data_IF_224116770281
#
_entry.id   IF_224116770281
#
_cell.length_a   1.000
_cell.length_b   1.000
_cell.length_c   1.000
_cell.angle_alpha   90.00
_cell.angle_beta   90.00
_cell.angle_gamma   90.00
#
_symmetry.space_group_name_H-M   'P 1'
#
loop_
_entity.id
_entity.type
_entity.pdbx_description
1 polymer ?
#
# COMPACT_ATOMS: atom_id res chain seq x y z
N UNK A 1 -7.66 46.56 -5.64
CA UNK A 1 -7.72 44.78 -5.21
C UNK A 1 -6.42 44.16 -5.93
N UNK A 2 -5.26 43.87 -5.31
CA UNK A 2 -4.05 42.85 -6.07
C UNK A 2 -4.14 41.29 -5.80
N UNK A 3 -4.75 41.00 -7.37
CA UNK A 3 -4.73 39.21 -7.28
C UNK A 3 -3.34 38.55 -6.73
N UNK A 4 -3.46 37.56 -5.61
CA UNK A 4 -2.50 37.05 -5.36
C UNK A 4 -2.01 36.29 -6.52
N UNK A 5 -0.85 36.35 -7.23
CA UNK A 5 -0.94 35.20 -7.87
C UNK A 5 -0.80 33.96 -7.47
N UNK A 6 -0.77 32.42 -8.21
CA UNK A 6 -0.86 31.25 -7.11
C UNK A 6 0.85 31.41 -6.71
N UNK A 7 0.85 31.14 -5.93
CA UNK A 7 2.46 30.65 -5.51
C UNK A 7 2.36 29.62 -6.07
N UNK A 8 3.72 29.21 -7.02
CA UNK A 8 3.74 28.34 -7.27
C UNK A 8 4.44 27.43 -6.44
N UNK A 9 4.21 26.18 -5.78
CA UNK A 9 4.44 25.44 -5.28
C UNK A 9 5.71 24.55 -6.07
N UNK A 10 7.40 24.97 -5.04
CA UNK A 10 7.68 23.95 -5.37
C UNK A 10 7.38 22.42 -5.47
N UNK A 11 7.79 21.65 -6.47
CA UNK A 11 7.75 20.29 -6.83
C UNK A 11 8.41 19.38 -6.05
N UNK A 12 8.22 18.70 -4.74
CA UNK A 12 8.58 17.66 -4.05
C UNK A 12 9.48 16.31 -4.58
N UNK A 13 10.57 16.28 -5.02
CA UNK A 13 11.23 15.71 -5.63
C UNK A 13 11.71 14.11 -5.14
N UNK A 14 11.39 14.22 -3.93
CA UNK A 14 11.43 13.12 -2.88
C UNK A 14 10.92 11.53 -3.67
N UNK A 15 12.24 10.66 -3.88
CA UNK A 15 11.80 9.06 -4.18
C UNK A 15 11.54 8.36 -2.97
N UNK A 16 10.45 7.74 -2.83
CA UNK A 16 10.71 6.47 -2.28
C UNK A 16 10.52 4.91 -3.47
N UNK A 17 11.17 3.55 -3.46
CA UNK A 17 10.87 2.50 -3.40
C UNK A 17 9.20 1.58 -3.15
N UNK A 18 8.34 1.58 -4.52
CA UNK A 18 7.30 1.04 -4.70
C UNK A 18 7.41 -0.37 -5.51
N UNK A 19 7.40 -1.01 -4.73
CA UNK A 19 7.39 -2.29 -5.42
C UNK A 19 7.00 -3.08 -6.81
N UNK A 20 5.87 -2.60 -6.72
CA UNK A 20 4.75 -2.90 -7.86
C UNK A 20 4.75 -2.49 -9.03
N UNK A 21 5.81 -1.34 -9.10
CA UNK A 21 5.79 0.14 -9.75
C UNK A 21 7.30 0.17 -10.48
N UNK A 22 7.51 0.14 -11.81
CA UNK A 22 8.53 0.02 -12.70
C UNK A 22 9.08 1.37 -12.43
N UNK A 23 8.36 2.26 -12.55
CA UNK A 23 8.52 3.95 -12.65
C UNK A 23 7.85 4.26 -12.40
N UNK A 24 7.71 5.78 -12.19
CA UNK A 24 6.69 7.18 -11.40
C UNK A 24 7.48 8.16 -10.91
N UNK A 25 6.74 9.16 -11.69
CA UNK A 25 7.15 10.92 -11.36
C UNK A 25 7.13 11.08 -10.17
N UNK A 26 8.00 12.13 -9.36
CA UNK A 26 7.61 12.83 -7.84
C UNK A 26 6.31 13.37 -8.09
N UNK A 27 5.73 14.30 -8.91
CA UNK A 27 5.19 15.35 -9.45
C UNK A 27 3.60 14.54 -9.23
N UNK A 28 3.35 13.13 -9.22
CA UNK A 28 2.49 12.33 -8.75
C UNK A 28 2.09 11.63 -7.73
N UNK A 29 3.36 12.42 -6.89
CA UNK A 29 2.67 11.60 -5.24
C UNK A 29 1.53 13.04 -4.19
N UNK A 30 0.90 11.92 -3.84
CA UNK A 30 0.04 12.66 -3.15
C UNK A 30 0.69 13.99 -2.69
N UNK A 31 1.88 14.07 -1.90
CA UNK A 31 2.49 15.34 -1.17
C UNK A 31 2.21 16.58 -2.43
N UNK A 32 2.50 16.34 -3.78
CA UNK A 32 2.63 17.61 -4.72
C UNK A 32 1.00 17.88 -5.40
N UNK A 33 -0.12 16.77 -4.84
CA UNK A 33 -1.05 16.73 -5.51
C UNK A 33 -2.35 16.93 -4.71
N UNK A 34 -2.26 17.01 -3.30
CA UNK A 34 -3.46 17.28 -2.26
C UNK A 34 -2.47 18.15 -1.33
N UNK A 35 -3.08 19.31 -1.58
CA UNK A 35 -2.76 20.28 -0.62
C UNK A 35 -3.08 20.66 0.79
N UNK A 36 -2.58 20.67 1.88
CA UNK A 36 -3.23 21.13 2.99
C UNK A 36 -4.46 22.25 3.09
N UNK A 37 -5.51 21.85 3.86
CA UNK A 37 -6.47 22.94 3.60
C UNK A 37 -6.47 24.41 4.21
N UNK A 38 -7.22 25.72 4.05
CA UNK A 38 -6.36 26.76 4.40
C UNK A 38 -6.41 26.94 5.94
N UNK A 39 -5.07 27.48 6.17
CA UNK A 39 -4.61 27.68 7.80
C UNK A 39 -4.52 26.21 8.58
N UNK A 40 -3.85 25.25 7.62
CA UNK A 40 -3.75 24.06 8.39
C UNK A 40 -2.38 23.70 7.37
N UNK A 41 -1.50 23.40 8.30
CA UNK A 41 0.07 22.61 7.48
C UNK A 41 0.13 20.99 7.77
N UNK A 42 0.71 20.38 6.82
CA UNK A 42 1.07 18.55 6.46
C UNK A 42 2.27 19.01 7.53
N UNK A 43 1.50 17.45 8.18
CA UNK A 43 2.75 17.08 9.67
C UNK A 43 4.05 16.67 9.07
N UNK A 44 5.15 17.28 9.76
CA UNK A 44 6.10 17.04 9.39
C UNK A 44 6.63 15.45 9.76
N UNK A 45 7.27 14.86 8.71
CA UNK A 45 7.61 12.95 8.78
C UNK A 45 8.74 13.03 8.96
N UNK A 46 9.66 12.31 9.78
CA UNK A 46 10.80 11.84 9.39
C UNK A 46 11.21 11.01 8.16
N UNK A 47 12.07 11.49 7.63
CA UNK A 47 12.46 11.33 6.08
C UNK A 47 12.97 9.47 6.48
N UNK A 48 12.40 9.19 5.36
CA UNK A 48 11.95 7.32 5.08
C UNK A 48 11.18 6.74 6.63
N UNK A 49 11.00 7.43 7.03
CA UNK A 49 9.36 6.43 8.33
C UNK A 49 8.34 6.37 7.25
N UNK A 50 7.31 5.81 7.83
CA UNK A 50 6.12 5.11 7.04
C UNK A 50 5.39 6.24 6.91
N UNK A 51 5.47 7.61 7.67
CA UNK A 51 4.37 8.72 7.41
C UNK A 51 4.61 9.47 6.01
N UNK A 52 6.21 9.59 5.97
CA UNK A 52 6.80 10.59 4.16
C UNK A 52 6.84 9.15 3.65
N UNK A 53 6.69 8.06 3.72
CA UNK A 53 6.45 7.07 2.73
C UNK A 53 4.96 7.16 2.32
N UNK A 54 4.10 7.45 2.77
CA UNK A 54 2.80 7.15 2.91
C UNK A 54 2.36 8.87 2.27
N UNK A 55 2.73 9.95 3.01
CA UNK A 55 2.53 11.31 2.08
C UNK A 55 3.16 11.32 0.55
N UNK A 56 4.03 9.99 0.13
CA UNK A 56 4.43 10.26 -1.35
C UNK A 56 4.21 9.03 -2.41
N UNK A 57 2.82 8.74 -1.41
CA UNK A 57 2.10 7.65 -2.59
C UNK A 57 1.88 8.62 -3.62
N UNK A 58 2.51 7.63 -4.98
CA UNK A 58 1.71 7.94 -6.06
C UNK A 58 0.42 7.60 -6.48
N UNK A 59 -0.17 8.75 -7.39
CA UNK A 59 -1.80 8.61 -7.54
C UNK A 59 -1.77 8.20 -9.38
N UNK A 60 -2.82 7.58 -9.42
CA UNK A 60 -3.48 8.07 -10.77
C UNK A 60 -3.79 9.32 -11.40
N UNK A 61 -3.37 9.82 -12.04
CA UNK A 61 -3.29 11.43 -12.60
C UNK A 61 -4.18 11.68 -13.77
N UNK A 62 -4.30 10.77 -14.50
CA UNK A 62 -5.17 10.31 -15.65
C UNK A 62 -6.73 10.31 -15.42
N UNK A 63 -6.62 8.87 -14.78
CA UNK A 63 -8.33 8.58 -14.57
C UNK A 63 -8.45 8.01 -12.92
N UNK A 64 -9.10 8.17 -12.17
CA UNK A 64 -9.80 8.48 -10.92
C UNK A 64 -11.19 7.39 -11.12
N UNK A 65 -11.21 6.66 -12.37
CA UNK A 65 -13.05 5.93 -11.89
C UNK A 65 -12.45 4.84 -11.27
N UNK A 66 -13.41 4.95 -10.39
CA UNK A 66 -13.45 3.57 -9.50
C UNK A 66 -14.25 2.50 -9.93
N UNK A 67 -14.12 1.30 -10.18
CA UNK A 67 -14.87 0.17 -10.57
C UNK A 67 -15.09 -0.95 -9.84
N UNK A 68 -15.75 -1.38 -9.20
CA UNK A 68 -16.34 -2.20 -8.37
C UNK A 68 -15.65 -3.95 -8.94
N UNK A 69 -15.57 -5.02 -8.34
CA UNK A 69 -14.84 -6.06 -8.49
C UNK A 69 -15.57 -6.79 -9.67
N UNK A 70 -16.92 -6.44 -10.05
CA UNK A 70 -17.09 -7.05 -11.06
C UNK A 70 -17.15 -6.23 -12.45
N UNK A 71 -16.50 -5.46 -12.63
CA UNK A 71 -15.96 -4.45 -13.33
C UNK A 71 -17.35 -3.06 -13.73
N UNK A 72 -18.02 -3.20 -13.15
CA UNK A 72 -19.16 -2.24 -12.96
C UNK A 72 -18.59 -0.66 -12.60
N UNK A 73 -18.85 0.50 -13.12
CA UNK A 73 -18.54 1.84 -12.47
C UNK A 73 -19.05 1.98 -11.36
N UNK A 74 -18.72 2.06 -9.93
CA UNK A 74 -18.90 2.70 -8.57
C UNK A 74 -19.83 3.30 -8.95
N UNK A 75 -21.27 3.21 -8.52
CA UNK A 75 -22.15 3.93 -8.38
C UNK A 75 -21.85 5.67 -7.88
N UNK A 76 -21.09 5.96 -7.03
CA UNK A 76 -20.78 7.24 -6.74
C UNK A 76 -19.12 7.37 -7.00
N UNK A 77 -19.22 8.31 -7.43
CA UNK A 77 -17.94 8.67 -8.66
C UNK A 77 -17.08 10.03 -7.61
N UNK A 78 -17.76 10.01 -6.95
CA UNK A 78 -17.35 11.42 -6.25
C UNK A 78 -16.78 11.37 -4.33
N UNK A 79 -17.45 9.42 -4.62
CA UNK A 79 -16.24 9.49 -2.91
C UNK A 79 -14.72 9.54 -3.06
N UNK A 80 -14.24 9.83 -3.88
CA UNK A 80 -12.69 9.52 -3.95
C UNK A 80 -12.38 11.04 -4.41
N UNK A 81 -11.06 11.73 -3.74
CA UNK A 81 -10.61 12.57 -4.37
C UNK A 81 -9.21 12.19 -5.34
N UNK A 82 -8.47 11.05 -4.70
CA UNK A 82 -7.39 10.31 -6.03
C UNK A 82 -7.97 9.38 -5.84
N UNK A 83 -7.24 8.11 -6.98
CA UNK A 83 -6.84 7.08 -6.91
C UNK A 83 -5.64 6.88 -6.47
N UNK A 84 -4.87 5.73 -5.39
CA UNK A 84 -3.79 5.45 -5.36
C UNK A 84 -3.33 4.80 -6.95
N UNK A 85 -1.74 4.99 -7.07
CA UNK A 85 -1.21 4.28 -8.54
C UNK A 85 -0.51 2.66 -8.14
N UNK A 86 -1.48 2.21 -7.45
CA UNK A 86 -1.30 0.61 -6.88
C UNK A 86 -2.12 -0.40 -7.86
N UNK A 87 -0.98 -1.90 -8.10
CA UNK A 87 -1.83 -2.96 -8.35
C UNK A 87 -2.99 -3.79 -7.71
N UNK A 88 -3.94 -3.60 -8.10
CA UNK A 88 -5.01 -4.13 -6.98
C UNK A 88 -5.37 -6.10 -7.42
N UNK A 89 -4.63 -6.30 -8.31
CA UNK A 89 -5.12 -7.97 -9.21
C UNK A 89 -6.61 -8.24 -8.75
N UNK A 90 -6.73 -9.71 -9.14
CA UNK A 90 -7.96 -10.15 -10.00
C UNK A 90 -9.10 -10.51 -8.90
N UNK A 91 -8.46 -10.42 -7.55
CA UNK A 91 -9.54 -11.02 -6.71
C UNK A 91 -10.63 -9.53 -5.29
N UNK A 92 -11.04 -10.10 -5.35
CA UNK A 92 -12.28 -9.34 -3.96
C UNK A 92 -11.83 -9.42 -2.98
N UNK A 93 -10.19 -8.76 -1.99
CA UNK A 93 -10.10 -8.73 -1.41
C UNK A 93 -9.37 -7.36 -1.45
N UNK A 94 -8.88 -6.72 -0.14
CA UNK A 94 -8.19 -5.36 0.16
C UNK A 94 -9.14 -4.88 0.69
N UNK A 95 -10.36 -5.23 1.49
CA UNK A 95 -11.07 -4.57 2.38
C UNK A 95 -10.66 -3.60 3.51
N UNK A 96 -10.94 -2.12 3.61
CA UNK A 96 -10.98 -1.29 4.87
C UNK A 96 -9.42 -2.18 5.70
N UNK A 97 -9.22 -2.58 6.21
CA UNK A 97 -8.32 -3.41 7.47
C UNK A 97 -7.45 -3.97 6.45
N UNK A 98 -7.49 -4.25 5.67
CA UNK A 98 -6.59 -5.17 4.54
C UNK A 98 -5.27 -3.98 3.66
N UNK A 99 -6.44 -2.98 3.51
CA UNK A 99 -5.84 -1.46 2.47
C UNK A 99 -4.28 -1.27 3.58
N UNK A 100 -4.88 -1.26 4.67
CA UNK A 100 -3.83 -0.25 5.46
C UNK A 100 -3.01 -1.25 5.95
N UNK A 101 -3.09 -3.17 6.04
CA UNK A 101 -1.61 -3.93 6.22
C UNK A 101 -1.32 -3.83 5.08
N UNK A 102 -1.62 -3.93 3.94
CA UNK A 102 -1.11 -3.94 2.61
C UNK A 102 0.02 -2.89 2.31
N UNK A 103 -0.32 -1.41 2.98
CA UNK A 103 0.60 -0.51 2.62
C UNK A 103 1.76 -0.63 3.35
N UNK A 104 1.75 -0.69 4.81
CA UNK A 104 2.46 -1.24 6.11
C UNK A 104 3.34 -2.54 5.98
N UNK A 105 2.53 -3.50 5.05
CA UNK A 105 3.70 -4.58 4.59
C UNK A 105 4.54 -4.01 3.32
N UNK A 106 4.14 -3.23 2.32
CA UNK A 106 4.99 -3.00 1.32
C UNK A 106 6.06 -1.44 1.53
N UNK A 107 5.77 -1.09 2.78
CA UNK A 107 6.82 -0.01 2.96
C UNK A 107 8.05 -0.88 3.93
N UNK A 108 7.34 -1.84 5.07
CA UNK A 108 8.62 -3.15 5.58
C UNK A 108 9.21 -3.96 4.59
N UNK A 109 9.00 -4.27 2.92
CA UNK A 109 8.81 -4.57 1.95
C UNK A 109 10.22 -4.41 1.75
N UNK A 110 9.85 -3.08 1.47
CA UNK A 110 10.83 -2.06 0.49
C UNK A 110 11.75 -1.70 1.24
N UNK A 111 12.26 -1.74 2.71
CA UNK A 111 12.93 -1.04 3.44
C UNK A 111 14.03 -2.21 4.21
N UNK A 112 13.24 -3.73 3.55
CA UNK A 112 13.82 -4.88 3.68
C UNK A 112 13.97 -4.89 5.36
N UNK A 113 13.09 -4.71 5.83
CA UNK A 113 12.05 -5.02 7.15
C UNK A 113 11.84 -6.56 7.37
N UNK A 114 11.75 -7.48 7.22
CA UNK A 114 11.20 -8.54 6.74
C UNK A 114 10.82 -9.55 8.06
N UNK A 115 11.48 -9.18 9.17
CA UNK A 115 10.89 -9.73 10.59
C UNK A 115 10.09 -8.50 11.38
N UNK A 116 9.72 -7.66 10.81
CA UNK A 116 8.84 -6.97 11.28
C UNK A 116 7.15 -7.22 10.18
N UNK A 117 7.54 -8.11 9.64
CA UNK A 117 5.94 -8.49 8.87
C UNK A 117 5.31 -9.30 9.42
N UNK A 118 4.17 -9.29 10.16
CA UNK A 118 3.68 -10.24 10.59
C UNK A 118 2.51 -9.96 10.99
N UNK A 119 1.41 -10.41 10.98
CA UNK A 119 0.15 -10.45 11.05
C UNK A 119 -0.24 -11.89 11.91
N UNK A 120 -1.70 -11.65 12.53
CA UNK A 120 -2.09 -12.50 12.82
C UNK A 120 -3.66 -13.04 12.09
N UNK A 121 -3.68 -14.58 11.98
CA UNK A 121 -4.96 -14.98 11.46
C UNK A 121 -6.17 -14.61 12.51
N UNK A 122 -7.40 -14.63 11.89
CA UNK A 122 -8.77 -14.29 13.22
C UNK A 122 -8.55 -15.06 14.42
N UNK A 123 -7.95 -16.45 14.37
CA UNK A 123 -7.71 -17.12 15.59
C UNK A 123 -6.65 -16.76 16.38
N UNK A 124 -5.64 -16.12 15.88
CA UNK A 124 -4.98 -14.96 16.99
C UNK A 124 -3.64 -15.62 16.32
N UNK A 125 -3.84 -16.33 15.34
CA UNK A 125 -2.01 -17.03 15.37
C UNK A 125 -1.24 -15.76 14.27
N UNK A 126 -0.20 -15.95 14.97
CA UNK A 126 0.80 -14.62 14.23
C UNK A 126 1.61 -15.63 13.00
N UNK A 127 1.87 -15.23 11.83
CA UNK A 127 1.87 -15.51 10.16
C UNK A 127 3.27 -14.35 10.09
N UNK A 128 4.35 -14.97 10.63
CA UNK A 128 5.36 -14.05 9.98
C UNK A 128 5.99 -14.23 8.98
N UNK A 129 6.56 -13.36 7.94
CA UNK A 129 6.86 -13.46 6.81
C UNK A 129 8.01 -13.73 6.61
N UNK A 130 8.95 -14.28 7.37
CA UNK A 130 10.35 -14.54 7.59
C UNK A 130 10.36 -16.28 7.63
N UNK A 131 9.03 -16.31 8.49
CA UNK A 131 9.15 -17.93 8.08
C UNK A 131 8.55 -18.35 6.84
N UNK A 132 7.38 -17.71 6.52
CA UNK A 132 6.92 -17.69 4.85
C UNK A 132 8.00 -17.95 4.30
N UNK A 133 8.88 -16.88 3.74
CA UNK A 133 10.37 -16.47 2.85
C UNK A 133 11.08 -17.65 3.27
N UNK A 134 11.15 -17.90 4.14
CA UNK A 134 12.34 -19.46 4.73
C UNK A 134 11.94 -20.63 3.55
N UNK A 135 10.68 -21.05 3.06
CA UNK A 135 10.13 -22.04 1.98
C UNK A 135 8.95 -22.96 2.54
N UNK A 136 8.34 -21.67 3.76
CA UNK A 136 7.30 -22.41 4.28
C UNK A 136 6.08 -21.94 4.16
N UNK A 137 4.71 -23.06 4.12
CA UNK A 137 3.21 -22.65 3.87
C UNK A 137 2.48 -22.68 5.41
N UNK A 138 1.84 -21.78 5.39
CA UNK A 138 0.65 -22.11 6.86
C UNK A 138 -0.81 -22.38 6.16
N UNK A 139 -0.40 -23.91 6.88
CA UNK A 139 -2.15 -25.07 6.59
C UNK A 139 -3.10 -24.56 7.80
N UNK A 140 -4.21 -24.58 7.49
CA UNK A 140 -5.02 -24.68 8.80
C UNK A 140 -5.29 -25.89 8.42
N UNK A 141 -5.10 -26.68 10.08
CA UNK A 141 -5.54 -28.07 10.06
C UNK A 141 -6.90 -27.89 11.71
N UNK A 142 -7.99 -27.44 11.53
CA UNK A 142 -9.09 -27.15 12.17
C UNK A 142 -8.96 -25.81 12.54
N UNK A 143 -8.43 -25.44 13.98
CA UNK A 143 -8.50 -24.30 14.65
C UNK A 143 -6.51 -23.63 14.74
N UNK A 144 -5.74 -24.85 14.15
CA UNK A 144 -4.61 -24.52 14.52
C UNK A 144 -3.79 -24.25 13.06
N UNK A 145 -2.47 -23.79 12.81
CA UNK A 145 -1.77 -23.20 11.54
C UNK A 145 -0.64 -24.42 12.02
N UNK A 146 -0.46 -25.35 10.85
CA UNK A 146 0.72 -26.40 10.95
C UNK A 146 1.48 -25.59 9.69
N UNK A 147 2.57 -25.76 9.69
CA UNK A 147 3.64 -24.96 8.83
C UNK A 147 3.70 -26.33 7.66
N UNK A 148 3.89 -26.22 6.55
CA UNK A 148 4.38 -27.29 5.38
C UNK A 148 5.56 -26.61 4.39
N UNK A 149 6.43 -27.99 4.44
CA UNK A 149 7.28 -26.89 2.99
C UNK A 149 6.59 -26.25 1.86
N UNK A 150 7.33 -25.69 1.61
CA UNK A 150 6.94 -24.52 0.38
C UNK A 150 7.91 -24.21 -0.50
N UNK A 151 7.72 -23.35 -1.67
CA UNK A 151 9.18 -22.67 -2.31
C UNK A 151 8.49 -21.42 -2.61
N UNK A 152 8.54 -21.12 -1.36
CA UNK A 152 7.94 -19.73 -0.62
C UNK A 152 9.29 -18.90 -0.35
N UNK A 153 9.80 -17.77 -0.84
CA UNK A 153 11.06 -17.37 -0.56
C UNK A 153 10.29 -15.93 -0.89
N UNK A 154 11.65 -15.12 -0.53
CA UNK A 154 11.55 -13.52 -0.60
C UNK A 154 11.41 -12.73 -1.50
N UNK A 155 10.97 -12.96 -2.80
CA UNK A 155 10.56 -12.37 -4.25
C UNK A 155 9.52 -11.55 -3.76
N UNK A 156 9.16 -10.74 -4.62
CA UNK A 156 7.94 -9.83 -4.56
C UNK A 156 6.81 -10.53 -4.68
N UNK A 157 7.15 -11.41 -6.21
CA UNK A 157 5.28 -12.39 -6.37
C UNK A 157 5.58 -13.32 -5.52
N UNK A 158 6.35 -13.17 -4.26
CA UNK A 158 6.04 -14.52 -3.06
C UNK A 158 5.59 -13.64 -2.07
N UNK A 159 5.98 -12.57 -1.69
CA UNK A 159 5.40 -11.27 -0.55
C UNK A 159 3.94 -11.41 -0.98
N UNK A 160 3.27 -11.02 -2.55
CA UNK A 160 2.49 -10.93 -2.60
C UNK A 160 0.99 -11.98 -2.53
N UNK A 161 1.61 -13.28 -2.47
CA UNK A 161 1.45 -14.45 -2.12
C UNK A 161 0.81 -14.47 -0.79
N UNK A 162 2.12 -14.15 -0.21
CA UNK A 162 1.89 -14.17 1.27
C UNK A 162 0.54 -13.25 2.12
N UNK A 163 0.70 -11.70 1.18
CA UNK A 163 -0.40 -10.77 1.61
C UNK A 163 -1.67 -11.50 1.12
N UNK A 164 -1.86 -11.98 0.17
CA UNK A 164 -3.25 -12.99 -0.09
C UNK A 164 -3.55 -13.51 0.53
N UNK A 165 -2.90 -14.93 1.59
CA UNK A 165 -2.89 -15.76 2.37
C UNK A 165 -3.10 -15.15 3.69
N UNK A 166 -2.92 -13.49 4.04
CA UNK A 166 -3.23 -13.00 5.45
C UNK A 166 -4.26 -12.28 4.94
N UNK A 167 -4.98 -11.56 3.97
CA UNK A 167 -6.01 -11.58 3.42
C UNK A 167 -7.84 -12.97 3.46
N UNK A 168 -7.56 -13.85 3.44
CA UNK A 168 -8.05 -15.08 3.01
C UNK A 168 -8.49 -15.54 4.14
#
# INVERSE_FOLDING_TARGET
>A
MLKNAPQQQLVDTTRYTYSWLASYHPNTSIFNNILPPKGYERSAEEKNSFGAWLQHLPINTTDNTVYLFNGEKKYNQQAQHVVLDIDIGDRDLQQCADAVMRLRAEYLYTTKQFDKIKFNYTNGVEIPFSKWSSGFYPKLQGNKVVWVNAQNNSSYKSFKKYLINIFS
#
